data_IF_343252391208
#
_entry.id   IF_343252391208
#
_cell.length_a   1.000
_cell.length_b   1.000
_cell.length_c   1.000
_cell.angle_alpha   90.00
_cell.angle_beta   90.00
_cell.angle_gamma   90.00
#
_symmetry.space_group_name_H-M   'P 1'
#
loop_
_entity.id
_entity.type
_entity.pdbx_description
1 polymer ?
#
# COMPACT_ATOMS: atom_id res chain seq x y z
N UNK A 1 33.97 11.11 -8.70
CA UNK A 1 33.66 11.74 -7.90
C UNK A 1 32.92 11.35 -7.93
N UNK A 2 32.80 11.73 -8.34
CA UNK A 2 31.83 11.82 -7.67
C UNK A 2 31.29 11.34 -7.75
N UNK A 3 31.49 11.41 -7.11
CA UNK A 3 30.95 11.98 -7.88
C UNK A 3 30.18 11.89 -7.27
N UNK A 4 30.65 11.70 -7.76
CA UNK A 4 29.76 12.05 -7.58
C UNK A 4 29.05 12.33 -7.45
N UNK A 5 29.28 12.23 -7.39
CA UNK A 5 28.48 12.24 -7.28
C UNK A 5 27.93 12.48 -6.84
N UNK A 6 27.78 12.65 -6.60
CA UNK A 6 27.04 13.13 -6.20
C UNK A 6 26.55 14.10 -6.58
N UNK A 7 26.05 14.67 -6.72
CA UNK A 7 25.67 14.68 -6.35
C UNK A 7 24.68 15.68 -6.83
N UNK A 8 24.22 16.28 -6.39
CA UNK A 8 22.70 16.27 -7.89
C UNK A 8 22.24 14.65 -7.62
N UNK A 9 22.87 13.61 -7.12
CA UNK A 9 22.00 12.36 -7.28
C UNK A 9 20.97 12.18 -6.63
N UNK A 10 20.23 13.09 -5.45
CA UNK A 10 19.05 13.49 -4.93
C UNK A 10 17.76 13.59 -5.85
N UNK A 11 18.11 14.68 -7.00
CA UNK A 11 17.39 14.75 -7.85
C UNK A 11 17.46 13.92 -8.97
N UNK A 12 18.29 12.82 -9.50
CA UNK A 12 18.53 11.67 -10.06
C UNK A 12 17.45 10.59 -9.42
N UNK A 13 17.35 10.74 -7.93
CA UNK A 13 16.43 9.60 -7.34
C UNK A 13 15.04 9.92 -7.88
N UNK A 14 14.20 11.28 -7.66
CA UNK A 14 13.70 11.56 -7.84
C UNK A 14 12.71 11.53 -8.93
N UNK A 15 13.73 11.71 -9.65
CA UNK A 15 13.22 12.07 -11.05
C UNK A 15 13.33 10.01 -11.72
N UNK A 16 13.74 9.52 -11.29
CA UNK A 16 13.76 8.30 -11.34
C UNK A 16 12.47 6.93 -10.61
N UNK A 17 11.87 7.97 -10.29
CA UNK A 17 10.77 6.86 -9.48
C UNK A 17 10.10 6.15 -10.15
N UNK A 18 9.47 5.15 -10.70
CA UNK A 18 9.13 4.57 -11.69
C UNK A 18 7.44 4.71 -12.26
N UNK A 19 7.27 4.68 -12.95
CA UNK A 19 5.48 4.91 -13.77
C UNK A 19 4.89 3.51 -13.99
N UNK A 20 3.71 3.63 -13.37
CA UNK A 20 2.77 2.14 -13.40
C UNK A 20 1.44 2.92 -14.61
N UNK A 21 0.82 1.70 -15.40
CA UNK A 21 -0.44 1.91 -16.25
C UNK A 21 -1.18 2.35 -15.19
N UNK A 22 -1.86 3.41 -15.41
CA UNK A 22 -3.09 3.83 -14.58
C UNK A 22 -4.48 3.08 -14.97
N UNK A 23 -4.34 2.06 -16.05
CA UNK A 23 -6.01 1.30 -15.84
C UNK A 23 -5.05 0.21 -15.82
N UNK A 24 -4.21 -0.40 -15.10
CA UNK A 24 -3.58 -1.78 -14.83
C UNK A 24 -4.85 -2.64 -14.27
N UNK A 25 -4.28 -4.39 -14.30
CA UNK A 25 -5.57 -5.10 -13.80
C UNK A 25 -5.11 -5.41 -12.56
N UNK A 26 -4.91 -4.35 -11.49
CA UNK A 26 -5.32 -4.46 -9.89
C UNK A 26 -5.86 -3.48 -9.56
N UNK A 27 -6.74 -4.21 -8.61
CA UNK A 27 -7.74 -3.34 -7.92
C UNK A 27 -7.61 -3.56 -6.56
N UNK A 28 -7.78 -2.15 -5.76
CA UNK A 28 -7.21 -2.12 -4.66
C UNK A 28 -8.64 -1.01 -3.71
N UNK A 29 -9.66 -1.28 -3.02
CA UNK A 29 -10.85 -0.27 -2.50
C UNK A 29 -10.17 -0.11 -1.04
N UNK A 30 -9.67 0.88 -0.41
CA UNK A 30 -9.65 1.54 0.47
C UNK A 30 -10.70 1.09 1.73
N UNK A 31 -10.21 0.76 2.70
CA UNK A 31 -11.37 1.34 3.83
C UNK A 31 -11.84 2.37 3.75
N UNK A 32 -13.14 2.59 4.15
CA UNK A 32 -13.17 4.35 4.81
C UNK A 32 -12.89 4.95 6.12
N UNK A 33 -12.90 3.81 6.83
CA UNK A 33 -12.06 4.00 8.63
C UNK A 33 -11.34 3.33 8.73
N UNK A 34 -10.39 3.45 9.27
CA UNK A 34 -9.70 2.10 10.03
C UNK A 34 -9.58 2.43 11.37
N UNK A 35 -9.88 1.41 12.31
CA UNK A 35 -9.96 1.58 13.96
C UNK A 35 -8.74 0.98 14.61
N UNK A 36 -7.98 1.17 15.62
CA UNK A 36 -7.24 0.87 16.46
C UNK A 36 -7.38 0.25 17.93
N UNK A 37 -9.11 -0.62 17.49
CA UNK A 37 -9.06 -1.22 18.34
C UNK A 37 -9.71 -2.67 18.32
N UNK A 38 -9.06 -2.96 16.57
CA UNK A 38 -9.77 -4.35 16.07
C UNK A 38 -8.85 -4.39 14.97
N UNK A 39 -8.43 -5.46 14.36
CA UNK A 39 -7.96 -5.82 13.19
C UNK A 39 -8.84 -5.96 11.90
N UNK A 40 -8.22 -5.31 10.98
CA UNK A 40 -8.79 -5.16 8.98
C UNK A 40 -7.97 -5.86 8.48
N UNK A 41 -8.71 -5.95 7.30
CA UNK A 41 -7.99 -6.86 6.20
C UNK A 41 -7.69 -5.67 5.40
N UNK A 42 -6.02 -6.13 4.75
CA UNK A 42 -5.77 -5.22 3.55
C UNK A 42 -5.82 -5.63 2.43
N UNK A 43 -6.90 -5.68 1.33
CA UNK A 43 -7.01 -6.50 0.38
C UNK A 43 -6.60 -6.30 -0.78
N UNK A 44 -6.27 -7.03 -1.93
CA UNK A 44 -6.05 -6.37 -3.69
C UNK A 44 -6.49 -7.80 -4.13
N UNK A 45 -6.68 -7.15 -5.68
CA UNK A 45 -7.42 -8.35 -6.31
C UNK A 45 -6.39 -8.15 -8.12
N UNK A 46 -6.10 -8.87 -8.41
CA UNK A 46 -5.66 -9.12 -10.34
C UNK A 46 -6.65 -9.59 -11.43
N UNK A 47 -7.09 -9.19 -12.35
CA UNK A 47 -7.52 -9.92 -13.18
C UNK A 47 -5.91 -10.72 -14.10
N UNK A 48 -5.23 -10.82 -13.58
CA UNK A 48 -4.22 -11.06 -14.43
C UNK A 48 -4.18 -12.95 -13.97
N UNK A 49 -3.53 -13.88 -15.16
CA UNK A 49 -3.89 -15.21 -14.81
C UNK A 49 -2.95 -15.29 -13.76
N UNK A 50 -3.39 -16.71 -12.90
CA UNK A 50 -2.36 -16.99 -11.96
C UNK A 50 -1.46 -17.44 -12.78
N UNK A 51 -1.04 -17.71 -14.05
CA UNK A 51 -0.05 -18.34 -14.14
C UNK A 51 1.02 -17.46 -15.06
N UNK A 52 0.25 -15.93 -15.21
CA UNK A 52 1.05 -15.21 -15.18
C UNK A 52 1.69 -13.93 -14.05
N UNK A 53 1.20 -14.71 -13.21
CA UNK A 53 1.67 -13.99 -11.70
C UNK A 53 2.72 -14.85 -11.33
N UNK A 54 3.78 -13.61 -11.44
CA UNK A 54 5.45 -14.53 -10.02
C UNK A 54 5.15 -14.12 -8.69
N UNK A 55 4.34 -13.12 -8.67
CA UNK A 55 4.68 -12.64 -7.09
C UNK A 55 3.61 -11.14 -6.51
N UNK A 56 2.71 -11.48 -5.75
CA UNK A 56 1.87 -10.39 -5.32
C UNK A 56 1.94 -10.03 -3.99
N UNK A 57 2.83 -8.60 -3.56
CA UNK A 57 3.08 -7.92 -2.32
C UNK A 57 2.05 -7.10 -1.81
N UNK A 58 2.49 -6.50 -0.29
CA UNK A 58 1.78 -5.77 0.26
C UNK A 58 3.23 -5.18 0.84
N UNK A 59 3.32 -4.03 1.18
CA UNK A 59 4.27 -2.88 1.36
C UNK A 59 3.76 -2.04 1.92
N UNK A 60 3.93 -1.86 3.44
CA UNK A 60 3.15 -1.27 4.44
C UNK A 60 4.20 -0.78 5.27
N UNK A 61 3.99 0.68 5.97
CA UNK A 61 4.58 0.90 6.97
C UNK A 61 3.78 1.64 8.05
N UNK A 62 4.02 2.19 9.40
CA UNK A 62 3.29 2.60 10.36
C UNK A 62 4.31 4.41 10.94
N UNK A 63 3.34 4.48 11.97
CA UNK A 63 4.63 5.26 12.46
C UNK A 63 5.38 4.71 13.69
N UNK A 64 4.69 3.51 14.13
CA UNK A 64 5.94 2.98 14.93
C UNK A 64 7.14 2.56 14.48
N UNK A 65 6.70 1.71 13.29
CA UNK A 65 7.65 1.23 12.32
C UNK A 65 7.78 2.07 10.90
N UNK A 66 8.75 2.92 10.83
CA UNK A 66 9.09 3.47 9.75
C UNK A 66 9.26 3.07 8.15
N UNK A 67 10.12 2.24 8.34
CA UNK A 67 11.07 1.12 7.07
C UNK A 67 9.69 0.41 7.09
N UNK A 68 9.34 1.07 4.86
CA UNK A 68 8.55 -0.35 4.64
C UNK A 68 8.79 -1.93 5.04
N UNK A 69 7.72 -2.51 5.14
CA UNK A 69 8.07 -4.34 5.20
C UNK A 69 7.67 -4.71 4.00
N UNK A 70 7.35 -5.90 3.34
CA UNK A 70 6.89 -6.90 2.44
C UNK A 70 6.42 -7.95 2.81
N UNK A 71 4.91 -7.93 2.50
CA UNK A 71 4.47 -9.18 3.07
C UNK A 71 4.13 -9.75 1.75
N UNK A 72 4.78 -10.95 1.28
CA UNK A 72 4.99 -11.56 0.04
C UNK A 72 3.56 -12.36 -0.05
N UNK A 73 2.52 -12.62 -0.60
CA UNK A 73 1.68 -13.35 -0.76
C UNK A 73 1.51 -14.85 -1.20
N UNK A 74 0.99 -15.94 -1.04
CA UNK A 74 1.05 -17.30 -1.40
C UNK A 74 0.52 -17.41 -2.76
N UNK A 75 0.93 -18.03 -3.73
CA UNK A 75 0.47 -18.05 -4.94
C UNK A 75 -0.89 -18.72 -5.39
N UNK A 76 -1.10 -20.31 -4.20
CA UNK A 76 -1.95 -20.61 -4.76
C UNK A 76 -3.46 -20.16 -4.10
N UNK A 77 -3.52 -18.84 -3.68
CA UNK A 77 -4.75 -18.29 -3.23
C UNK A 77 -5.46 -17.28 -4.05
N UNK A 78 -6.75 -17.19 -4.38
CA UNK A 78 -7.32 -16.30 -5.34
C UNK A 78 -7.54 -14.99 -4.35
N UNK A 79 -7.41 -15.00 -3.65
CA UNK A 79 -7.02 -13.52 -2.56
C UNK A 79 -6.24 -12.78 -1.96
N UNK A 80 -5.75 -11.88 -2.47
CA UNK A 80 -4.70 -11.62 -1.62
C UNK A 80 -5.10 -10.71 -0.42
N UNK A 81 -4.79 -10.79 1.05
CA UNK A 81 -5.43 -10.47 1.85
C UNK A 81 -4.28 -10.45 3.27
N UNK A 82 -3.92 -9.45 3.76
CA UNK A 82 -2.89 -9.28 5.02
C UNK A 82 -3.90 -8.66 6.08
N UNK A 83 -4.44 -9.49 7.20
CA UNK A 83 -4.62 -9.25 8.36
C UNK A 83 -3.36 -8.52 8.72
N UNK A 84 -4.17 -6.59 9.41
CA UNK A 84 -3.45 -5.97 10.37
C UNK A 84 -4.15 -5.69 11.96
N UNK A 85 -3.53 -6.33 12.72
CA UNK A 85 -4.22 -6.26 14.31
C UNK A 85 -3.42 -5.33 15.62
N UNK A 86 -4.08 -3.64 14.96
CA UNK A 86 -3.90 -2.62 16.31
C UNK A 86 -3.47 -2.89 17.49
N UNK A 87 -3.92 -3.87 18.16
CA UNK A 87 -3.84 -4.00 19.57
C UNK A 87 -2.57 -4.95 19.42
N UNK A 88 -2.21 -5.90 18.28
CA UNK A 88 -1.12 -6.19 19.00
C UNK A 88 0.33 -5.55 18.40
N UNK A 89 0.19 -4.39 17.26
CA UNK A 89 0.68 -3.64 16.87
C UNK A 89 0.64 -2.38 16.68
N UNK A 90 0.34 -1.70 18.24
CA UNK A 90 0.09 -0.15 17.86
C UNK A 90 0.46 0.48 16.97
N UNK A 91 -0.46 1.40 16.29
CA UNK A 91 -0.16 2.32 15.58
C UNK A 91 -1.09 3.80 15.39
N UNK A 92 -0.78 5.06 15.11
CA UNK A 92 -1.84 6.21 14.73
C UNK A 92 -1.87 6.15 13.36
N UNK A 93 -1.17 5.11 12.37
CA UNK A 93 -1.45 5.53 11.11
C UNK A 93 -0.65 4.83 10.14
N UNK A 94 -0.77 4.13 9.06
CA UNK A 94 -0.68 3.26 8.56
C UNK A 94 -0.70 3.73 7.28
N UNK A 95 0.65 3.23 6.01
CA UNK A 95 0.91 3.68 4.64
C UNK A 95 0.99 2.41 4.18
N UNK A 96 0.34 2.55 2.95
CA UNK A 96 0.91 0.79 2.27
C UNK A 96 0.10 1.10 0.88
N UNK A 97 0.66 0.07 -0.05
CA UNK A 97 0.50 -0.16 -1.16
C UNK A 97 0.64 -1.52 -1.91
N UNK A 98 0.58 -1.81 -2.92
CA UNK A 98 0.69 -3.38 -3.40
C UNK A 98 1.11 -3.37 -4.53
N UNK A 99 2.35 -4.64 -4.72
CA UNK A 99 2.91 -4.43 -6.32
C UNK A 99 2.33 -6.09 -6.92
N UNK A 100 2.30 -6.62 -7.96
CA UNK A 100 1.86 -7.85 -8.46
C UNK A 100 3.16 -7.65 -9.96
N UNK A 101 4.01 -8.90 -9.96
CA UNK A 101 5.05 -9.17 -10.60
C UNK A 101 4.46 -10.17 -11.74
N UNK A 102 5.18 -9.92 -12.82
CA UNK A 102 4.66 -10.77 -13.90
C UNK A 102 5.90 -11.97 -13.97
N UNK A 103 5.67 -12.75 -14.64
CA UNK A 103 6.80 -13.74 -14.88
C UNK A 103 7.59 -13.19 -16.10
N UNK A 104 6.78 -12.42 -16.93
CA UNK A 104 7.72 -11.45 -18.17
C UNK A 104 8.51 -10.48 -17.60
N UNK A 105 8.51 -10.20 -15.90
CA UNK A 105 9.21 -9.28 -15.42
C UNK A 105 8.67 -7.84 -15.10
N UNK A 106 7.88 -7.22 -15.49
CA UNK A 106 6.67 -6.55 -15.47
C UNK A 106 6.14 -6.21 -13.88
N UNK A 107 6.05 -5.10 -13.52
CA UNK A 107 5.95 -4.69 -12.12
C UNK A 107 4.80 -4.10 -11.91
N UNK A 108 3.83 -4.11 -11.71
CA UNK A 108 2.49 -3.21 -11.11
C UNK A 108 2.41 -2.61 -10.11
N UNK A 109 2.03 -1.50 -9.94
CA UNK A 109 1.39 -1.43 -8.52
C UNK A 109 0.63 -0.82 -8.67
N UNK A 110 -0.84 -0.47 -7.23
CA UNK A 110 -1.61 -0.08 -6.91
C UNK A 110 -1.61 0.78 -5.59
N UNK A 111 -2.19 1.58 -5.23
CA UNK A 111 -2.74 2.52 -5.90
C UNK A 111 -1.92 3.57 -6.65
N UNK A 112 -2.17 3.98 -7.84
CA UNK A 112 -1.35 5.46 -8.79
C UNK A 112 -2.25 6.21 -9.60
N UNK A 113 -1.64 7.33 -9.47
CA UNK A 113 -2.45 8.69 -10.02
C UNK A 113 -3.03 8.26 -11.26
N UNK A 114 -3.01 9.74 -12.01
CA UNK A 114 -3.42 9.53 -13.46
C UNK A 114 -2.25 9.73 -14.29
N UNK A 115 -1.45 9.99 -13.83
CA UNK A 115 0.01 10.17 -14.74
C UNK A 115 0.68 8.99 -14.41
N UNK A 116 0.43 8.25 -13.63
CA UNK A 116 0.85 6.67 -13.33
C UNK A 116 1.64 6.36 -12.22
N UNK A 117 2.28 7.62 -11.44
CA UNK A 117 3.08 7.27 -10.11
C UNK A 117 2.25 6.81 -9.33
N UNK A 118 3.73 6.16 -8.09
CA UNK A 118 2.55 5.41 -7.24
C UNK A 118 2.34 6.35 -6.15
N UNK A 119 0.68 6.34 -5.75
CA UNK A 119 0.11 6.99 -4.26
C UNK A 119 -0.24 6.14 -3.31
N UNK A 120 1.00 5.93 -2.53
CA UNK A 120 0.49 4.71 -1.55
C UNK A 120 -0.49 5.35 -0.61
N UNK A 121 -1.38 4.45 0.11
CA UNK A 121 -2.47 4.84 0.57
C UNK A 121 -2.26 5.76 2.32
N UNK A 122 -2.42 6.27 2.91
CA UNK A 122 -2.02 6.82 3.88
C UNK A 122 -3.56 7.15 4.61
N UNK A 123 -3.96 6.21 5.89
CA UNK A 123 -5.23 6.14 6.39
C UNK A 123 -4.51 6.04 8.29
N UNK A 124 -5.51 7.28 9.19
CA UNK A 124 -5.24 7.18 10.66
C UNK A 124 -5.77 6.28 10.94
N UNK A 125 -5.29 5.74 12.52
CA UNK A 125 -6.19 4.13 13.13
C UNK A 125 -6.84 5.45 14.09
N UNK A 126 -8.23 5.64 14.08
CA UNK A 126 -8.64 6.29 15.09
C UNK A 126 -9.87 5.20 16.16
N UNK A 127 -9.95 6.06 17.18
CA UNK A 127 -10.69 5.63 18.18
C UNK A 127 -11.54 5.35 17.90
N UNK A 128 -12.77 4.06 18.09
CA UNK A 128 -14.28 4.17 17.44
C UNK A 128 -15.24 5.24 18.19
N UNK A 129 -14.96 5.46 19.46
CA UNK A 129 -15.65 5.95 20.69
C UNK A 129 -15.34 7.78 19.62
N UNK A 130 -14.07 8.17 20.09
CA UNK A 130 -14.11 9.72 19.55
C UNK A 130 -14.84 9.67 17.91
N UNK A 131 -14.74 8.69 17.07
CA UNK A 131 -14.90 8.96 15.65
C UNK A 131 -16.50 8.88 15.62
N UNK A 132 -17.38 8.26 16.50
CA UNK A 132 -18.67 7.82 16.21
C UNK A 132 -19.32 9.18 17.18
N UNK A 133 -18.45 10.22 18.44
CA UNK A 133 -19.15 10.68 18.50
C UNK A 133 -19.21 12.55 17.73
N UNK A 134 -18.36 11.95 17.17
CA UNK A 134 -18.15 13.25 16.47
C UNK A 134 -18.85 13.26 14.97
N UNK A 135 -18.93 12.13 14.37
CA UNK A 135 -20.01 12.00 13.27
C UNK A 135 -21.15 12.29 13.90
N UNK A 136 -21.67 11.99 15.38
CA UNK A 136 -23.25 12.38 15.82
C UNK A 136 -23.27 13.52 15.98
N UNK A 137 -22.24 14.59 15.81
CA UNK A 137 -21.79 15.70 16.59
C UNK A 137 -22.44 17.25 14.89
N UNK A 138 -22.31 15.59 13.79
CA UNK A 138 -21.96 16.51 12.70
C UNK A 138 -20.96 16.88 12.02
N UNK A 139 -19.67 16.38 12.43
CA UNK A 139 -18.33 16.90 12.17
C UNK A 139 -17.30 16.18 11.07
N UNK A 140 -18.51 15.28 10.16
CA UNK A 140 -17.83 14.44 8.83
C UNK A 140 -18.90 14.77 7.69
#
# INVERSE_FOLDING_TARGET
>A
MIIGVSFCQEDDLQIKQPKFLADQKIFHHPHKVLFNSRAFDLEVFTEYDKKQVKQVSLFFRTDSQPRYREVAFPKDTDRYSFRYDPLANPANYITYFFTVELNNGSVFATPVDSSGLLKPVTMNLVDPMKYYKERAEGKF
#
